data_IF_598362963136
#
_entry.id   IF_598362963136
#
_cell.length_a   1.000
_cell.length_b   1.000
_cell.length_c   1.000
_cell.angle_alpha   90.00
_cell.angle_beta   90.00
_cell.angle_gamma   90.00
#
_symmetry.space_group_name_H-M   'P 1'
#
loop_
_entity.id
_entity.type
_entity.pdbx_description
1 polymer ?
#
# COMPACT_ATOMS: atom_id res chain seq x y z
N UNK A 1 -17.03 3.42 -18.27
CA UNK A 1 -16.32 2.25 -17.53
C UNK A 1 -16.13 0.70 -18.69
N UNK A 2 -17.25 0.23 -18.73
CA UNK A 2 -16.48 -0.97 -19.83
C UNK A 2 -15.82 -0.26 -21.03
N UNK A 3 -16.03 0.20 -21.94
CA UNK A 3 -14.70 0.62 -23.14
C UNK A 3 -13.59 1.01 -22.33
N UNK A 4 -13.30 1.56 -20.82
CA UNK A 4 -12.53 1.58 -20.38
C UNK A 4 -11.59 0.50 -20.03
N UNK A 5 -12.30 -0.63 -19.47
CA UNK A 5 -12.15 -2.11 -19.01
C UNK A 5 -11.81 -2.78 -20.20
N UNK A 6 -12.47 -2.90 -21.06
CA UNK A 6 -11.80 -3.18 -22.76
C UNK A 6 -11.03 -2.82 -23.34
N UNK A 7 -10.11 -1.82 -22.97
CA UNK A 7 -9.29 -1.07 -24.06
C UNK A 7 -7.99 -1.27 -22.36
N UNK A 8 -8.20 -1.72 -21.26
CA UNK A 8 -6.95 -2.08 -20.93
C UNK A 8 -7.00 -3.75 -20.05
N UNK A 9 -5.59 -4.01 -19.77
CA UNK A 9 -5.45 -5.53 -19.53
C UNK A 9 -6.67 -5.59 -17.94
N UNK A 10 -7.43 -6.50 -17.71
CA UNK A 10 -8.10 -6.85 -16.30
C UNK A 10 -6.93 -7.30 -15.57
N UNK A 11 -5.55 -7.77 -15.59
CA UNK A 11 -4.62 -7.88 -14.45
C UNK A 11 -4.11 -6.37 -13.97
N UNK A 12 -4.10 -5.23 -14.77
CA UNK A 12 -3.40 -4.13 -14.39
C UNK A 12 -4.72 -3.86 -13.33
N UNK A 13 -6.14 -3.58 -13.60
CA UNK A 13 -7.59 -3.10 -13.02
C UNK A 13 -7.28 -3.91 -11.96
N UNK A 14 -6.76 -5.08 -11.36
CA UNK A 14 -6.54 -5.50 -10.31
C UNK A 14 -5.80 -4.86 -9.20
N UNK A 15 -4.94 -3.82 -9.28
CA UNK A 15 -4.45 -3.68 -8.70
C UNK A 15 -4.80 -1.91 -8.36
N UNK A 16 -5.28 -1.57 -8.86
CA UNK A 16 -6.08 -0.18 -8.80
C UNK A 16 -6.69 0.06 -7.77
N UNK A 17 -6.58 1.09 -6.87
CA UNK A 17 -7.70 1.31 -6.03
C UNK A 17 -8.83 1.88 -6.61
N UNK A 18 -9.57 2.27 -5.78
CA UNK A 18 -11.55 2.95 -5.95
C UNK A 18 -10.74 4.25 -6.71
N UNK A 19 -10.04 5.25 -6.30
CA UNK A 19 -9.81 6.40 -6.98
C UNK A 19 -8.64 6.33 -8.10
N UNK A 20 -7.53 5.37 -7.92
CA UNK A 20 -7.10 5.14 -9.48
C UNK A 20 -7.60 4.87 -10.30
N UNK A 21 -8.38 3.62 -10.15
CA UNK A 21 -9.44 3.36 -11.26
C UNK A 21 -10.92 4.31 -11.46
N UNK A 22 -11.25 5.31 -11.20
CA UNK A 22 -11.92 6.51 -11.01
C UNK A 22 -10.63 7.66 -11.97
N UNK A 23 -10.10 7.95 -11.78
CA UNK A 23 -8.93 8.71 -12.41
C UNK A 23 -8.76 8.24 -13.53
N UNK A 24 -8.37 6.94 -13.79
CA UNK A 24 -8.13 6.47 -14.92
C UNK A 24 -9.28 6.41 -16.13
N UNK A 25 -10.03 6.17 -15.57
CA UNK A 25 -11.62 5.85 -16.31
C UNK A 25 -12.27 7.17 -16.41
N UNK A 26 -11.40 8.39 -15.88
CA UNK A 26 -12.04 9.67 -15.73
C UNK A 26 -13.79 10.00 -15.71
N UNK A 27 -13.76 9.33 -14.39
CA UNK A 27 -15.30 9.65 -13.44
C UNK A 27 -15.14 9.62 -12.20
N UNK A 28 -15.98 10.01 -11.86
CA UNK A 28 -15.78 9.71 -10.06
C UNK A 28 -15.84 9.00 -9.10
N UNK A 29 -15.45 8.70 -8.06
CA UNK A 29 -15.92 7.19 -7.33
C UNK A 29 -16.89 6.64 -7.29
N UNK A 30 -17.98 7.86 -7.00
CA UNK A 30 -19.28 7.41 -6.75
C UNK A 30 -19.81 6.56 -8.26
N UNK A 31 -19.45 6.68 -9.63
CA UNK A 31 -19.98 6.38 -10.21
C UNK A 31 -19.34 4.93 -10.71
N UNK A 32 -18.09 4.56 -10.01
CA UNK A 32 -17.35 3.59 -9.99
C UNK A 32 -18.83 2.65 -9.07
N UNK A 33 -18.64 3.14 -7.73
CA UNK A 33 -19.55 2.12 -7.07
C UNK A 33 -20.77 2.18 -7.45
N UNK A 34 -21.77 2.67 -8.31
CA UNK A 34 -22.59 2.72 -8.67
C UNK A 34 -22.54 1.43 -9.85
N UNK A 35 -21.61 1.22 -10.94
CA UNK A 35 -21.18 0.55 -11.49
C UNK A 35 -20.86 -1.03 -11.42
N UNK A 36 -20.39 -0.58 -10.30
CA UNK A 36 -20.03 -2.40 -9.29
C UNK A 36 -21.44 -2.67 -9.03
N UNK A 37 -21.99 -1.72 -8.17
CA UNK A 37 -23.59 -2.57 -7.87
C UNK A 37 -24.69 -2.56 -8.99
N UNK A 38 -24.70 -1.80 -9.89
CA UNK A 38 -25.24 -2.85 -11.20
C UNK A 38 -25.14 -3.77 -11.71
N UNK A 39 -23.60 -4.38 -11.59
CA UNK A 39 -23.21 -5.65 -11.84
C UNK A 39 -23.89 -6.54 -11.15
N UNK A 40 -23.92 -6.23 -9.89
CA UNK A 40 -24.85 -7.37 -9.02
C UNK A 40 -23.68 -7.33 -7.52
N UNK A 41 -22.49 -6.48 -7.32
CA UNK A 41 -21.50 -6.62 -6.60
C UNK A 41 -21.51 -5.83 -5.56
N UNK A 42 -21.28 -5.97 -4.17
CA UNK A 42 -21.62 -5.15 -3.02
C UNK A 42 -20.99 -4.36 -3.19
N UNK A 43 -19.84 -3.83 -4.05
CA UNK A 43 -18.59 -2.85 -4.04
C UNK A 43 -17.69 -3.01 -4.91
N UNK A 44 -16.58 -1.79 -4.64
CA UNK A 44 -14.72 -2.24 -5.53
C UNK A 44 -14.69 -3.10 -5.35
N UNK A 45 -14.09 -3.41 -3.76
CA UNK A 45 -13.59 -4.72 -3.34
C UNK A 45 -14.11 -6.00 -3.32
N UNK A 46 -15.60 -6.05 -3.79
CA UNK A 46 -16.17 -7.74 -4.67
C UNK A 46 -15.97 -7.80 -5.53
N UNK A 47 -16.40 -6.40 -6.72
CA UNK A 47 -15.66 -6.60 -8.05
C UNK A 47 -14.51 -7.00 -8.53
N UNK A 48 -13.73 -6.68 -7.61
CA UNK A 48 -12.55 -6.26 -8.10
C UNK A 48 -11.90 -8.02 -7.49
N UNK A 49 -12.27 -8.78 -6.12
CA UNK A 49 -12.24 -9.93 -6.12
C UNK A 49 -12.49 -10.86 -7.48
N UNK A 50 -13.88 -10.90 -7.50
CA UNK A 50 -14.35 -11.66 -8.71
C UNK A 50 -13.29 -11.31 -9.88
N UNK A 51 -12.88 -10.53 -10.17
CA UNK A 51 -12.41 -9.69 -11.55
C UNK A 51 -10.97 -10.86 -11.13
N UNK A 52 -10.62 -10.84 -10.37
CA UNK A 52 -9.48 -11.50 -9.90
C UNK A 52 -9.71 -13.01 -9.90
N UNK A 53 -10.45 -13.37 -9.65
CA UNK A 53 -10.82 -15.12 -9.83
C UNK A 53 -11.05 -15.26 -11.24
N UNK A 54 -11.87 -14.50 -11.89
CA UNK A 54 -12.16 -14.96 -13.44
C UNK A 54 -10.64 -14.44 -14.37
N UNK A 55 -9.39 -13.30 -13.83
CA UNK A 55 -8.37 -13.20 -14.51
C UNK A 55 -7.21 -14.43 -13.89
N UNK A 56 -7.76 -15.17 -12.79
CA UNK A 56 -7.26 -16.07 -12.21
C UNK A 56 -6.36 -17.07 -12.97
N UNK A 57 -5.52 -17.91 -12.76
CA UNK A 57 -4.29 -18.18 -13.60
C UNK A 57 -4.90 -19.17 -14.95
N UNK A 58 -4.89 -18.03 -15.87
CA UNK A 58 -5.39 -18.61 -17.20
C UNK A 58 -4.54 -20.11 -17.29
N UNK A 59 -5.33 -21.36 -17.23
CA UNK A 59 -4.56 -22.74 -17.41
C UNK A 59 -4.23 -22.69 -18.73
N UNK A 60 -3.14 -21.50 -19.42
CA UNK A 60 -2.33 -22.29 -20.65
C UNK A 60 -1.52 -23.45 -19.82
N UNK A 61 -1.80 -24.39 -20.37
CA UNK A 61 -0.82 -25.31 -20.34
C UNK A 61 0.76 -24.85 -19.54
N UNK A 62 1.00 -24.56 -18.24
CA UNK A 62 2.10 -23.64 -17.74
C UNK A 62 3.06 -24.81 -17.94
N UNK A 63 3.82 -24.88 -19.25
CA UNK A 63 5.37 -25.32 -18.71
C UNK A 63 5.88 -24.85 -17.34
N UNK A 64 5.82 -25.60 -16.61
CA UNK A 64 6.21 -25.20 -14.81
C UNK A 64 7.54 -24.59 -14.80
N UNK A 65 8.50 -24.77 -15.52
CA UNK A 65 9.60 -23.96 -15.94
C UNK A 65 9.32 -22.92 -16.45
N UNK A 66 9.16 -22.36 -17.44
CA UNK A 66 7.85 -20.60 -17.86
C UNK A 66 7.67 -20.17 -16.88
N UNK A 67 6.86 -20.96 -15.69
CA UNK A 67 6.68 -19.79 -14.84
C UNK A 67 6.93 -19.33 -13.73
N UNK A 68 7.75 -20.44 -12.88
CA UNK A 68 9.16 -20.05 -12.80
C UNK A 68 10.02 -19.08 -13.22
N UNK A 69 10.17 -18.81 -14.24
CA UNK A 69 11.19 -17.76 -14.76
C UNK A 69 10.16 -16.68 -15.00
N UNK A 70 9.48 -16.95 -15.30
CA UNK A 70 8.18 -15.85 -15.76
C UNK A 70 7.90 -14.46 -14.39
N UNK A 71 8.27 -15.18 -13.25
CA UNK A 71 7.54 -14.80 -11.59
C UNK A 71 9.18 -13.93 -11.52
N UNK A 72 10.17 -14.78 -11.17
CA UNK A 72 11.36 -14.41 -11.43
C UNK A 72 11.51 -13.34 -11.91
N UNK A 73 11.58 -12.92 -13.48
CA UNK A 73 11.56 -12.08 -14.33
C UNK A 73 10.86 -11.02 -14.01
N UNK A 74 9.64 -10.90 -13.38
CA UNK A 74 8.59 -9.73 -12.78
C UNK A 74 9.29 -9.06 -12.10
N UNK A 75 9.75 -9.83 -11.17
CA UNK A 75 10.61 -9.67 -9.42
C UNK A 75 11.42 -8.86 -10.02
N UNK A 76 12.23 -9.64 -10.56
CA UNK A 76 13.55 -8.56 -11.46
C UNK A 76 13.29 -7.09 -11.91
N UNK A 77 12.53 -7.10 -12.63
CA UNK A 77 11.68 -5.68 -13.35
C UNK A 77 11.70 -4.46 -12.25
N UNK A 78 10.73 -5.30 -11.77
CA UNK A 78 10.25 -4.68 -10.55
C UNK A 78 11.01 -3.79 -9.74
N UNK A 79 12.14 -4.78 -9.17
CA UNK A 79 13.23 -4.15 -8.29
C UNK A 79 14.34 -3.31 -8.95
N UNK A 80 14.49 -3.50 -10.51
CA UNK A 80 15.19 -2.66 -10.92
C UNK A 80 14.10 -0.92 -11.64
N UNK A 81 12.87 -1.42 -11.55
CA UNK A 81 12.31 -0.31 -11.18
C UNK A 81 12.14 0.57 -9.70
N UNK A 82 12.35 -0.03 -8.75
CA UNK A 82 12.98 0.39 -7.35
C UNK A 82 13.50 1.07 -7.58
N UNK A 83 14.96 0.24 -7.90
CA UNK A 83 16.23 1.11 -8.18
C UNK A 83 16.44 2.50 -8.46
N UNK A 84 15.88 2.51 -9.60
CA UNK A 84 16.08 3.85 -10.77
C UNK A 84 15.01 4.87 -10.14
N UNK A 85 13.85 4.38 -8.85
CA UNK A 85 13.36 5.69 -8.56
C UNK A 85 13.56 6.30 -6.86
N UNK A 86 14.87 5.23 -6.62
CA UNK A 86 14.73 5.70 -5.57
C UNK A 86 16.00 6.88 -5.04
N UNK A 87 16.17 7.43 -4.67
CA UNK A 87 16.83 8.66 -4.76
C UNK A 87 17.87 8.70 -3.22
N UNK A 88 18.86 8.57 -3.46
CA UNK A 88 20.13 8.03 -2.37
C UNK A 88 19.69 9.10 -0.97
N UNK A 89 19.95 10.37 -1.75
CA UNK A 89 19.37 11.34 -0.52
C UNK A 89 18.59 11.39 0.07
N UNK A 90 17.32 11.21 -0.22
CA UNK A 90 16.01 11.17 0.30
C UNK A 90 16.36 9.72 1.17
N UNK A 91 16.94 8.38 0.83
CA UNK A 91 17.14 7.48 1.58
C UNK A 91 18.04 8.16 3.36
N UNK A 92 18.76 8.70 2.65
CA UNK A 92 19.80 9.02 3.91
C UNK A 92 19.63 9.91 4.70
N UNK A 93 18.40 11.16 4.38
CA UNK A 93 17.47 11.67 5.41
C UNK A 93 16.86 11.01 6.16
N UNK A 94 15.67 9.91 5.41
CA UNK A 94 15.10 8.84 6.24
C UNK A 94 15.70 7.96 7.19
N UNK A 95 16.93 7.89 6.84
CA UNK A 95 17.86 7.05 8.14
C UNK A 95 18.38 7.70 9.17
N UNK A 96 18.44 9.46 8.56
CA UNK A 96 19.08 10.58 9.61
C UNK A 96 18.09 10.79 10.53
N UNK A 97 16.99 10.89 9.89
CA UNK A 97 15.02 11.18 10.62
C UNK A 97 15.20 9.67 11.65
N UNK A 98 14.86 8.57 11.53
CA UNK A 98 15.29 7.77 12.27
C UNK A 98 16.05 7.11 13.14
N UNK A 99 17.11 7.56 12.90
CA UNK A 99 18.52 7.48 13.75
C UNK A 99 18.46 8.30 14.85
N UNK A 100 17.62 9.71 14.63
CA UNK A 100 17.57 10.91 15.98
C UNK A 100 16.09 10.81 16.42
N UNK A 101 15.48 9.98 15.90
CA UNK A 101 13.62 10.05 16.79
C UNK A 101 14.32 9.19 18.41
N UNK A 102 13.31 9.74 19.07
CA UNK A 102 13.03 8.92 20.78
C UNK A 102 12.33 7.70 20.41
N UNK A 103 11.33 7.87 19.64
CA UNK A 103 10.59 6.83 19.15
C UNK A 103 10.11 6.43 17.49
N UNK A 104 9.96 5.58 17.44
CA UNK A 104 9.40 5.16 15.96
C UNK A 104 8.39 4.78 15.66
N UNK A 105 7.25 5.40 15.34
CA UNK A 105 5.35 4.44 15.40
C UNK A 105 5.77 4.04 13.91
N UNK A 106 5.47 2.68 13.50
CA UNK A 106 5.57 1.98 12.58
C UNK A 106 4.33 1.91 12.20
N UNK A 107 3.58 2.11 11.01
CA UNK A 107 1.83 1.82 10.47
C UNK A 107 1.68 1.39 9.25
N UNK A 108 0.33 0.75 9.14
CA UNK A 108 0.08 0.09 8.25
C UNK A 108 -1.16 -0.77 8.77
N UNK A 109 -2.13 -0.59 7.71
CA UNK A 109 -3.38 -0.73 7.28
C UNK A 109 -3.62 -2.56 6.40
N UNK A 110 -4.02 -3.16 7.35
CA UNK A 110 -4.18 -4.85 5.92
C UNK A 110 -2.95 -5.36 6.18
N UNK A 111 -2.60 -5.92 4.30
CA UNK A 111 -1.19 -6.01 4.26
C UNK A 111 -0.07 -5.05 4.70
N UNK A 112 -0.35 -3.86 4.50
CA UNK A 112 0.67 -3.16 4.94
C UNK A 112 1.27 -2.96 6.53
N UNK A 113 0.48 -3.34 7.26
CA UNK A 113 0.51 -3.94 8.32
C UNK A 113 1.90 -5.06 8.74
N UNK A 114 2.06 -5.95 7.48
CA UNK A 114 3.31 -6.62 7.29
C UNK A 114 4.19 -6.33 7.12
N UNK A 115 5.05 -4.75 6.25
CA UNK A 115 5.91 -4.42 6.25
C UNK A 115 6.09 -3.45 7.62
N UNK A 116 5.39 -2.94 8.23
CA UNK A 116 5.13 -2.12 9.13
C UNK A 116 6.08 -2.92 10.28
N UNK A 117 6.05 -4.37 10.43
CA UNK A 117 5.75 -5.12 11.38
C UNK A 117 7.22 -5.75 11.34
N UNK A 118 7.73 -5.93 10.24
CA UNK A 118 9.07 -6.09 10.33
C UNK A 118 10.69 -5.01 10.05
N UNK A 119 9.70 -4.10 9.70
CA UNK A 119 10.63 -1.99 9.87
C UNK A 119 10.81 -2.67 11.60
N UNK A 120 9.67 -2.67 12.54
CA UNK A 120 9.65 -2.39 14.01
C UNK A 120 10.44 -3.45 14.10
N UNK A 121 10.35 -4.57 14.11
CA UNK A 121 11.06 -5.72 14.59
C UNK A 121 12.47 -5.75 13.94
N UNK A 122 13.09 -4.75 13.33
CA UNK A 122 14.17 -4.77 12.71
C UNK A 122 15.07 -3.54 13.49
N UNK A 123 14.35 -2.60 13.75
CA UNK A 123 14.61 -1.42 14.79
C UNK A 123 14.56 -2.28 16.13
N UNK A 124 14.15 -2.92 16.57
CA UNK A 124 14.23 -3.58 18.35
C UNK A 124 15.51 -4.17 17.97
N UNK A 125 15.78 -5.11 17.01
CA UNK A 125 17.23 -5.65 17.25
C UNK A 125 18.38 -5.23 16.84
N UNK A 126 18.21 -3.67 16.40
CA UNK A 126 18.98 -2.72 16.45
C UNK A 126 19.56 -1.85 18.17
N UNK A 127 18.28 -2.06 18.91
CA UNK A 127 18.45 -1.60 20.02
C UNK A 127 17.65 -0.17 19.90
N UNK A 128 16.61 0.29 18.92
CA UNK A 128 16.18 1.14 18.63
C UNK A 128 15.05 1.18 18.87
N UNK A 129 14.06 2.26 19.62
CA UNK A 129 12.90 2.27 20.14
C UNK A 129 12.15 2.39 18.92
N UNK A 130 10.98 1.32 19.25
CA UNK A 130 9.47 1.74 18.34
C UNK A 130 8.66 0.62 18.58
N UNK A 131 7.67 1.18 17.99
CA UNK A 131 6.43 0.70 18.55
C UNK A 131 5.13 0.15 17.15
N UNK A 132 4.71 -0.50 17.13
CA UNK A 132 3.92 -0.82 16.07
C UNK A 132 2.66 -1.81 16.11
N UNK A 133 1.90 -1.32 16.38
CA UNK A 133 -0.11 -1.58 16.36
C UNK A 133 -0.55 -1.91 15.52
N UNK A 134 -1.18 -2.91 15.58
CA UNK A 134 -2.05 -3.54 14.39
C UNK A 134 -3.66 -2.60 14.52
N UNK A 135 -4.24 -2.15 16.02
CA UNK A 135 -5.27 -1.63 15.83
C UNK A 135 -5.09 -0.17 15.68
N UNK A 136 -5.92 0.01 15.26
CA UNK A 136 -6.29 1.66 14.49
C UNK A 136 -6.45 2.52 16.02
N UNK A 137 -7.48 2.32 16.92
CA UNK A 137 -7.82 2.76 18.27
C UNK A 137 -6.51 3.41 19.05
N UNK A 138 -6.13 1.99 19.46
CA UNK A 138 -4.14 2.33 19.88
C UNK A 138 -3.31 2.94 19.37
N UNK A 139 -3.53 2.76 17.50
CA UNK A 139 -2.74 3.45 16.79
C UNK A 139 -2.85 5.21 17.09
N UNK A 140 -4.08 5.72 17.07
CA UNK A 140 -4.51 6.94 17.48
C UNK A 140 -4.31 7.81 18.58
N UNK A 141 -4.18 6.79 19.96
CA UNK A 141 -3.80 6.67 21.24
C UNK A 141 -2.36 6.93 20.88
N UNK A 142 -1.52 6.12 20.25
CA UNK A 142 -0.28 6.59 20.57
C UNK A 142 0.74 7.37 19.93
N UNK A 143 -0.39 8.23 18.77
CA UNK A 143 0.10 9.05 18.22
C UNK A 143 -0.24 10.53 18.77
N UNK A 144 -1.30 10.49 19.40
CA UNK A 144 -1.78 11.97 20.24
C UNK A 144 -0.78 11.46 21.53
N UNK A 145 -0.34 10.88 22.09
CA UNK A 145 0.91 10.59 23.03
C UNK A 145 2.36 11.58 22.33
N UNK A 146 2.91 11.47 20.91
CA UNK A 146 4.17 11.64 20.51
C UNK A 146 4.28 13.34 20.10
N UNK A 147 5.71 13.74 20.45
CA UNK A 147 5.61 14.75 20.48
C UNK A 147 7.12 15.33 18.61
N UNK A 148 7.71 16.05 18.97
CA UNK A 148 8.58 16.57 17.53
C UNK A 148 9.86 15.59 17.93
N UNK A 149 9.77 14.73 18.69
CA UNK A 149 11.34 14.09 18.82
C UNK A 149 10.77 12.60 18.36
N UNK A 150 9.48 12.08 17.85
CA UNK A 150 8.84 10.63 17.07
C UNK A 150 9.02 11.13 15.99
N UNK A 151 9.32 9.80 15.25
CA UNK A 151 8.92 9.76 13.87
C UNK A 151 7.57 8.90 13.68
N UNK A 152 6.95 8.95 12.23
CA UNK A 152 6.30 8.71 12.25
C UNK A 152 6.10 7.83 10.53
N UNK A 153 6.49 6.04 10.83
CA UNK A 153 6.73 5.64 9.11
C UNK A 153 5.02 5.19 8.88
N UNK A 154 4.97 5.47 7.59
CA UNK A 154 3.58 4.76 7.15
C UNK A 154 3.72 3.79 5.55
N UNK A 155 3.32 2.99 5.73
CA UNK A 155 3.45 1.91 4.72
C UNK A 155 2.17 2.11 4.07
N UNK A 156 1.82 2.54 3.10
CA UNK A 156 0.62 2.88 2.18
C UNK A 156 1.49 2.64 0.64
N UNK A 157 0.50 1.55 -0.38
CA UNK A 157 0.19 1.12 -1.86
C UNK A 157 -0.07 2.30 -2.21
N UNK A 158 -1.27 2.86 -1.88
CA UNK A 158 -2.39 3.60 -2.71
C UNK A 158 -1.68 4.87 -1.84
N UNK A 159 -1.07 5.08 -1.13
CA UNK A 159 -0.79 6.44 -0.71
C UNK A 159 -2.57 7.38 0.30
N UNK A 160 -3.50 6.76 -0.52
CA UNK A 160 -5.01 7.81 -0.63
C UNK A 160 -5.88 6.98 0.71
N UNK A 161 -5.20 5.56 1.31
CA UNK A 161 -6.06 5.50 2.73
C UNK A 161 -6.46 6.21 3.27
N UNK A 162 -7.66 6.12 3.61
CA UNK A 162 -8.37 7.32 4.60
C UNK A 162 -7.80 7.49 6.03
N UNK A 163 -7.72 6.24 6.53
CA UNK A 163 -7.19 6.22 8.12
C UNK A 163 -5.24 6.31 7.61
N UNK A 164 -4.54 6.17 6.84
CA UNK A 164 -3.37 6.69 7.12
C UNK A 164 -3.03 8.30 6.77
N UNK A 165 -4.36 8.70 5.70
CA UNK A 165 -3.96 10.30 5.79
C UNK A 165 -4.40 10.78 7.32
N UNK A 166 -5.69 10.54 7.45
CA UNK A 166 -5.72 10.70 9.29
C UNK A 166 -4.54 11.02 10.02
N UNK A 167 -4.32 10.05 10.26
CA UNK A 167 -2.76 9.30 10.90
C UNK A 167 -1.72 10.18 10.21
N UNK A 168 -1.39 10.57 9.37
CA UNK A 168 -0.24 11.76 9.03
C UNK A 168 -0.94 12.96 9.36
N UNK A 169 -1.67 13.14 9.30
CA UNK A 169 -2.39 14.30 9.62
C UNK A 169 -2.72 14.76 10.95
N UNK A 170 -2.96 13.76 11.88
CA UNK A 170 -2.70 13.59 13.48
C UNK A 170 -0.81 14.46 13.37
N UNK A 171 -0.40 12.86 13.08
CA UNK A 171 1.14 13.29 13.65
C UNK A 171 1.75 14.52 13.15
N UNK A 172 1.29 14.59 12.11
CA UNK A 172 1.93 16.96 11.75
C UNK A 172 1.19 17.86 12.53
N UNK A 173 -0.09 17.18 12.75
CA UNK A 173 -0.35 18.64 13.57
C UNK A 173 -0.05 18.12 15.40
N UNK A 174 0.52 17.30 15.51
CA UNK A 174 1.26 16.62 17.37
C UNK A 174 2.55 17.54 16.91
N UNK A 175 3.30 18.05 15.86
CA UNK A 175 4.35 18.13 15.73
C UNK A 175 5.75 17.04 15.41
N UNK A 176 5.06 16.00 15.00
CA UNK A 176 6.00 14.89 14.68
C UNK A 176 6.45 15.02 13.09
#
# INVERSE_FOLDING_TARGET
LIQFMESNSYESIIYFSITEFAAAAGVAEATVLRFCRSLGFNGYQDFKLSLAQEVGPVHKKIDEKSYIYDICSSYMEMLDRCRQRLSLDRVEQAVQCLLSAKTICCFGVGNSYVPALELHNRLMKMGICSQCERDLHLQNIQISSCDERDVLVIFSVSGGTKDSVELAAAARKGGM
#
